data_IF_851357667551
#
_entry.id   IF_851357667551
#
_cell.length_a   1.000
_cell.length_b   1.000
_cell.length_c   1.000
_cell.angle_alpha   90.00
_cell.angle_beta   90.00
_cell.angle_gamma   90.00
#
_symmetry.space_group_name_H-M   'P 1'
#
loop_
_entity.id
_entity.type
_entity.pdbx_description
1 polymer ?
#
# COMPACT_ATOMS: atom_id res chain seq x y z
N UNK A 1 14.75 -28.83 12.46
CA UNK A 1 14.56 -28.22 11.37
C UNK A 1 14.45 -26.97 11.23
N UNK A 2 15.05 -26.20 11.08
CA UNK A 2 15.26 -24.76 10.61
C UNK A 2 14.99 -23.83 9.74
N UNK A 3 13.05 -23.12 10.10
CA UNK A 3 12.61 -22.86 8.96
C UNK A 3 13.58 -22.35 8.28
N UNK A 4 13.50 -21.96 6.61
CA UNK A 4 14.18 -21.30 5.94
C UNK A 4 14.14 -19.26 6.07
N UNK A 5 14.34 -18.91 6.50
CA UNK A 5 14.10 -17.32 7.27
C UNK A 5 14.67 -16.82 5.94
N UNK A 6 13.28 -15.89 5.82
CA UNK A 6 13.61 -14.74 4.74
C UNK A 6 13.88 -13.61 5.56
N UNK A 7 15.99 -13.36 4.50
CA UNK A 7 16.54 -12.29 5.34
C UNK A 7 16.04 -10.71 5.12
N UNK A 8 15.41 -10.28 6.31
CA UNK A 8 14.43 -8.74 5.97
C UNK A 8 15.56 -7.77 5.13
N UNK A 9 14.62 -6.98 4.51
CA UNK A 9 15.48 -5.88 2.99
C UNK A 9 15.40 -5.13 4.22
N UNK A 10 16.97 -4.72 3.91
CA UNK A 10 17.78 -3.24 4.08
C UNK A 10 16.52 -2.33 3.58
N UNK A 11 16.46 -0.85 4.45
CA UNK A 11 15.55 -0.61 4.18
C UNK A 11 15.94 -0.07 2.48
N UNK A 12 17.05 0.45 2.58
CA UNK A 12 17.91 0.89 1.25
C UNK A 12 18.65 -0.37 0.41
N UNK A 13 18.01 -0.22 -0.65
CA UNK A 13 18.96 -1.69 -1.56
C UNK A 13 19.98 -0.80 -2.40
N UNK A 14 21.31 -1.00 -2.22
CA UNK A 14 22.54 -0.37 -2.64
C UNK A 14 22.52 -0.97 -4.21
N UNK A 15 21.94 -1.81 -5.00
CA UNK A 15 21.76 -2.76 -6.36
C UNK A 15 21.49 -1.69 -7.28
N UNK A 16 22.82 -1.51 -8.61
CA UNK A 16 22.57 -1.02 -9.77
C UNK A 16 21.41 -1.35 -10.74
N UNK A 17 20.65 -2.53 -10.11
CA UNK A 17 19.88 -3.02 -11.60
C UNK A 17 18.64 -2.32 -12.01
N UNK A 18 18.33 -2.61 -12.95
CA UNK A 18 16.95 -1.19 -13.93
C UNK A 18 15.83 -2.06 -12.78
N UNK A 19 15.18 -2.55 -12.05
CA UNK A 19 14.33 -3.19 -11.40
C UNK A 19 14.32 -2.47 -9.56
N UNK A 20 15.12 -1.96 -9.31
CA UNK A 20 15.74 -1.20 -8.50
C UNK A 20 15.38 -0.06 -8.10
N UNK A 21 14.10 0.71 -7.52
CA UNK A 21 13.89 2.30 -7.41
C UNK A 21 14.99 2.78 -6.78
N UNK A 22 15.54 2.49 -5.96
CA UNK A 22 16.33 3.47 -5.47
C UNK A 22 17.95 2.98 -5.90
N UNK A 23 17.78 2.83 -7.37
CA UNK A 23 19.25 2.59 -7.90
C UNK A 23 19.76 4.25 -8.61
N UNK A 24 20.97 4.67 -8.17
CA UNK A 24 21.30 6.15 -8.47
C UNK A 24 21.35 5.86 -10.43
N UNK A 25 20.91 7.31 -10.98
CA UNK A 25 20.63 7.35 -12.15
C UNK A 25 22.61 7.49 -12.91
N UNK A 26 22.46 6.30 -13.53
CA UNK A 26 23.98 6.57 -14.68
C UNK A 26 24.01 7.92 -15.37
N UNK A 27 25.23 8.32 -15.68
CA UNK A 27 26.09 9.60 -15.96
C UNK A 27 25.12 9.63 -17.13
N UNK A 28 24.10 10.52 -18.31
CA UNK A 28 23.81 9.96 -19.30
C UNK A 28 21.99 10.10 -18.90
N UNK A 29 21.42 10.36 -17.65
CA UNK A 29 20.11 10.63 -17.06
C UNK A 29 18.88 10.73 -17.77
N UNK A 30 18.61 10.51 -19.38
CA UNK A 30 17.66 10.46 -20.13
C UNK A 30 17.17 9.56 -20.82
N UNK A 31 17.73 8.03 -20.56
CA UNK A 31 17.47 6.64 -21.20
C UNK A 31 16.74 6.04 -19.91
N UNK A 32 16.98 6.23 -19.00
CA UNK A 32 16.60 5.56 -17.41
C UNK A 32 15.29 5.75 -17.25
N UNK A 33 14.57 4.49 -16.94
CA UNK A 33 13.22 4.52 -15.27
C UNK A 33 13.38 5.35 -14.43
N UNK A 34 12.17 6.14 -14.13
CA UNK A 34 12.40 6.92 -12.90
C UNK A 34 11.50 5.70 -12.51
N UNK A 35 11.83 6.18 -10.77
CA UNK A 35 11.84 5.49 -9.36
C UNK A 35 9.97 5.22 -9.14
N UNK A 36 9.23 6.07 -9.83
CA UNK A 36 7.88 5.95 -10.46
C UNK A 36 7.36 4.59 -10.88
N UNK A 37 8.13 4.48 -11.90
CA UNK A 37 8.20 3.93 -13.04
C UNK A 37 8.52 2.39 -13.12
N UNK A 38 9.89 1.92 -12.33
CA UNK A 38 10.36 1.16 -11.45
C UNK A 38 9.30 0.48 -10.58
N UNK A 39 8.29 1.56 -9.83
CA UNK A 39 7.47 0.68 -8.61
C UNK A 39 6.36 0.06 -9.65
N UNK A 40 5.61 1.11 -10.21
CA UNK A 40 4.69 0.71 -11.61
C UNK A 40 5.20 -0.88 -11.90
N UNK A 41 6.41 -0.77 -12.82
CA UNK A 41 6.44 -2.19 -13.52
C UNK A 41 6.63 -3.30 -12.49
N UNK A 42 7.43 -3.07 -10.98
CA UNK A 42 7.49 -4.05 -10.36
C UNK A 42 6.44 -4.63 -10.15
N UNK A 43 5.07 -3.80 -9.97
CA UNK A 43 4.14 -4.51 -9.15
C UNK A 43 2.99 -5.49 -10.34
N UNK A 44 3.41 -5.21 -11.62
CA UNK A 44 2.82 -5.76 -12.32
C UNK A 44 3.16 -7.19 -12.20
N UNK A 45 4.87 -7.05 -11.97
CA UNK A 45 5.35 -8.57 -12.09
C UNK A 45 5.89 -9.50 -10.72
N UNK A 46 5.31 -8.68 -9.66
CA UNK A 46 4.96 -9.70 -8.07
C UNK A 46 3.89 -10.85 -8.25
N UNK A 47 5.03 -11.85 -7.78
CA UNK A 47 4.35 -13.00 -7.70
C UNK A 47 5.06 -13.50 -5.99
N UNK A 48 4.03 -14.56 -5.77
CA UNK A 48 4.07 -15.44 -4.18
C UNK A 48 5.71 -15.72 -4.01
N UNK A 49 5.96 -15.98 -3.30
CA UNK A 49 7.51 -16.51 -3.20
C UNK A 49 7.47 -17.75 -2.51
N UNK A 50 8.05 -19.23 -3.03
CA UNK A 50 7.65 -20.50 -2.51
C UNK A 50 9.58 -21.04 -1.89
N UNK A 51 9.03 -22.11 -1.67
CA UNK A 51 10.35 -22.70 -1.12
C UNK A 51 10.26 -23.95 -2.49
N UNK A 52 11.91 -24.68 -2.14
CA UNK A 52 11.80 -26.18 -3.15
C UNK A 52 10.44 -26.98 -2.65
N UNK A 53 9.89 -27.00 -1.58
CA UNK A 53 9.24 -27.92 -1.44
C UNK A 53 7.63 -27.54 -1.54
N UNK A 54 7.45 -26.34 -2.53
CA UNK A 54 6.04 -25.93 -2.67
C UNK A 54 5.71 -24.87 -1.50
N UNK A 55 6.23 -24.99 -0.12
CA UNK A 55 5.29 -24.04 0.55
C UNK A 55 5.95 -22.47 0.51
N UNK A 56 4.58 -21.77 0.79
CA UNK A 56 4.97 -20.16 0.93
C UNK A 56 5.31 -19.75 2.10
N UNK A 57 6.44 -18.98 1.45
CA UNK A 57 7.38 -18.36 2.49
C UNK A 57 7.11 -16.44 2.63
N UNK A 58 6.35 -15.84 1.45
CA UNK A 58 6.34 -14.98 1.24
C UNK A 58 4.73 -14.60 0.69
N UNK A 59 3.85 -14.24 1.33
CA UNK A 59 2.53 -13.79 0.13
C UNK A 59 2.58 -12.63 -0.97
N UNK A 60 1.62 -12.51 -1.62
CA UNK A 60 1.34 -11.58 -2.43
C UNK A 60 1.38 -10.71 -1.56
N UNK A 61 1.17 -9.10 -2.14
CA UNK A 61 0.74 -8.14 -1.37
C UNK A 61 -0.80 -7.73 -1.25
N UNK A 62 -1.19 -7.47 -0.40
CA UNK A 62 -2.79 -7.69 -0.01
C UNK A 62 -3.30 -8.69 -0.14
N UNK A 63 -2.63 -10.29 -0.37
CA UNK A 63 -2.53 -11.11 0.65
C UNK A 63 -2.35 -11.88 1.93
N UNK A 64 -2.48 -10.61 2.91
CA UNK A 64 -2.20 -11.39 4.38
C UNK A 64 -3.35 -12.12 4.76
N UNK A 65 -3.41 -13.27 5.60
CA UNK A 65 -3.93 -13.91 6.22
C UNK A 65 -4.24 -13.71 7.65
N UNK A 66 -5.35 -13.20 8.35
CA UNK A 66 -5.41 -12.85 9.36
C UNK A 66 -5.53 -14.31 10.48
N UNK A 67 -5.74 -14.25 11.45
CA UNK A 67 -5.65 -15.72 12.40
C UNK A 67 -7.17 -16.21 12.52
N UNK A 68 -7.04 -17.40 12.75
CA UNK A 68 -8.04 -18.18 12.56
C UNK A 68 -8.92 -17.65 14.36
N UNK A 69 -10.12 -17.02 13.92
CA UNK A 69 -11.14 -16.69 15.09
C UNK A 69 -10.96 -14.89 15.14
N UNK A 70 -10.28 -14.50 14.11
CA UNK A 70 -10.20 -12.71 14.18
C UNK A 70 -11.64 -12.15 13.65
N UNK A 71 -12.02 -11.76 14.51
CA UNK A 71 -13.11 -10.84 14.67
C UNK A 71 -13.19 -9.27 14.62
N UNK A 72 -13.46 -8.68 13.57
CA UNK A 72 -13.96 -7.36 13.26
C UNK A 72 -14.88 -6.88 13.96
N UNK A 73 -14.96 -6.06 14.93
CA UNK A 73 -15.84 -5.15 16.09
C UNK A 73 -15.60 -3.56 15.62
N UNK A 74 -16.73 -3.25 15.67
CA UNK A 74 -16.90 -1.75 16.04
C UNK A 74 -16.93 -1.59 17.59
N UNK A 75 -16.05 -0.31 17.82
CA UNK A 75 -15.85 -0.03 19.43
C UNK A 75 -17.28 1.18 19.73
N UNK A 76 -18.08 0.88 20.49
CA UNK A 76 -19.13 1.75 21.29
C UNK A 76 -18.52 2.95 21.20
N UNK A 77 -19.10 4.00 20.62
CA UNK A 77 -18.49 5.09 20.74
C UNK A 77 -19.54 6.28 20.69
N UNK A 78 -19.67 6.75 21.79
CA UNK A 78 -20.68 8.37 21.87
C UNK A 78 -20.86 9.57 20.17
N UNK A 79 -19.18 9.23 20.21
CA UNK A 79 -19.35 10.32 18.72
C UNK A 79 -20.03 9.59 17.50
N UNK A 80 -20.52 8.52 17.46
CA UNK A 80 -21.18 7.82 16.46
C UNK A 80 -22.43 8.30 16.55
N UNK A 81 -23.15 8.70 17.67
CA UNK A 81 -24.40 9.55 17.44
C UNK A 81 -24.52 10.98 17.50
N UNK A 82 -23.25 11.73 17.60
CA UNK A 82 -23.57 13.19 17.14
C UNK A 82 -23.82 13.67 15.74
N UNK A 83 -24.68 15.05 15.53
CA UNK A 83 -24.33 15.72 13.89
C UNK A 83 -23.05 15.60 13.43
N UNK A 84 -22.32 14.77 12.72
CA UNK A 84 -21.32 15.11 11.68
C UNK A 84 -21.00 16.55 11.05
N UNK A 85 -22.41 16.44 10.16
CA UNK A 85 -22.67 17.77 9.47
C UNK A 85 -24.14 18.20 9.69
N UNK A 86 -23.64 19.99 10.14
CA UNK A 86 -24.75 20.56 10.02
C UNK A 86 -24.55 21.91 9.36
N UNK A 87 -25.49 22.44 8.72
CA UNK A 87 -26.04 23.55 8.37
C UNK A 87 -27.58 24.57 8.91
N UNK A 88 -26.51 25.87 8.88
CA UNK A 88 -27.18 26.78 9.11
C UNK A 88 -28.78 26.85 8.37
N UNK A 89 -30.28 27.43 8.46
CA UNK A 89 -31.22 27.69 7.37
C UNK A 89 -30.27 28.95 7.04
N UNK A 90 -29.98 30.23 7.29
CA UNK A 90 -29.92 31.05 6.22
C UNK A 90 -28.44 30.33 5.30
N UNK A 91 -27.81 29.57 5.45
CA UNK A 91 -26.80 29.35 4.57
C UNK A 91 -27.14 27.99 3.67
N UNK A 92 -28.15 27.75 4.35
CA UNK A 92 -28.51 26.95 3.17
C UNK A 92 -29.26 27.44 1.98
N UNK A 93 -29.99 28.41 2.77
CA UNK A 93 -31.24 28.83 1.83
C UNK A 93 -30.09 29.69 0.59
N UNK A 94 -28.90 30.43 1.26
CA UNK A 94 -28.10 31.04 0.40
C UNK A 94 -27.42 30.36 -0.99
N UNK A 95 -27.22 29.25 -0.59
CA UNK A 95 -27.02 27.74 -1.16
C UNK A 95 -27.45 27.68 -2.10
N UNK A 96 -29.05 27.26 -1.72
CA UNK A 96 -30.20 27.11 -3.26
C UNK A 96 -30.27 28.26 -4.30
N UNK A 97 -30.08 29.69 -3.47
CA UNK A 97 -30.12 31.18 -4.55
C UNK A 97 -29.00 30.81 -5.40
N UNK A 98 -27.65 31.15 -4.87
CA UNK A 98 -26.80 30.96 -5.96
C UNK A 98 -26.17 29.91 -6.80
N UNK A 99 -27.56 28.66 -6.82
CA UNK A 99 -27.57 27.18 -7.46
C UNK A 99 -28.49 27.40 -8.29
N UNK A 100 -29.15 28.15 -8.33
CA UNK A 100 -30.39 28.40 -9.39
C UNK A 100 -29.83 29.74 -10.19
#
# INVERSE_FOLDING_TARGET
MVKPKYKGRSTINRSAASTNPDRVQGAGGQNMRDRGTIRRLNMYRQKERRNSRGKVIKPLQYQSTVASGTVARVEPNIKWFGNTRVIKQASLQKFQEEMD
#
